data_IF_842369843633
#
_entry.id   IF_842369843633
#
_cell.length_a   1.000
_cell.length_b   1.000
_cell.length_c   1.000
_cell.angle_alpha   90.00
_cell.angle_beta   90.00
_cell.angle_gamma   90.00
#
_symmetry.space_group_name_H-M   'P 1'
#
loop_
_entity.id
_entity.type
_entity.pdbx_description
1 polymer ?
#
# COMPACT_ATOMS: atom_id res chain seq x y z
N UNK A 1 -7.44 24.44 1.89
CA UNK A 1 -9.13 24.89 2.23
C UNK A 1 -9.15 24.79 0.11
N UNK A 2 -9.06 23.63 -0.18
CA UNK A 2 -10.06 23.28 -1.57
C UNK A 2 -10.28 21.64 -1.61
N UNK A 3 -9.77 20.92 -0.50
CA UNK A 3 -9.80 19.49 -1.03
C UNK A 3 -10.90 18.53 -0.56
N UNK A 4 -11.93 19.83 0.20
CA UNK A 4 -12.94 18.71 0.69
C UNK A 4 -14.04 18.53 -0.24
N UNK A 5 -14.31 19.44 -1.19
CA UNK A 5 -15.59 19.19 -2.33
C UNK A 5 -15.55 17.91 -3.53
N UNK A 6 -14.13 17.93 -3.76
CA UNK A 6 -14.13 16.50 -4.85
C UNK A 6 -14.44 15.21 -4.03
N UNK A 7 -13.60 14.98 -2.73
CA UNK A 7 -13.54 13.87 -1.87
C UNK A 7 -15.18 12.63 -2.44
N UNK A 8 -16.42 13.07 -2.48
CA UNK A 8 -17.72 12.39 -2.23
C UNK A 8 -17.39 12.03 -3.79
N UNK A 9 -17.43 12.98 -5.44
CA UNK A 9 -17.02 12.43 -6.43
C UNK A 9 -16.01 11.23 -7.07
N UNK A 10 -15.07 11.54 -6.25
CA UNK A 10 -13.53 10.70 -6.69
C UNK A 10 -14.07 9.18 -7.55
N UNK A 11 -14.32 8.65 -6.05
CA UNK A 11 -14.69 6.88 -6.72
C UNK A 11 -15.34 7.09 -7.59
N UNK A 12 -16.79 7.38 -8.17
CA UNK A 12 -17.61 7.42 -9.09
C UNK A 12 -16.35 8.29 -10.51
N UNK A 13 -15.62 9.29 -10.68
CA UNK A 13 -15.01 9.88 -11.53
C UNK A 13 -13.76 8.85 -12.37
N UNK A 14 -13.54 8.13 -11.19
CA UNK A 14 -12.60 7.40 -11.10
C UNK A 14 -12.73 5.87 -11.98
N UNK A 15 -14.36 5.42 -11.72
CA UNK A 15 -14.61 4.45 -12.39
C UNK A 15 -15.13 5.33 -14.26
N UNK A 16 -15.16 6.18 -14.04
CA UNK A 16 -15.58 7.04 -15.47
C UNK A 16 -14.38 6.89 -16.43
N UNK A 17 -13.47 7.53 -15.74
CA UNK A 17 -12.41 7.96 -16.36
C UNK A 17 -11.66 6.61 -16.67
N UNK A 18 -11.64 5.51 -15.79
CA UNK A 18 -11.14 4.19 -16.28
C UNK A 18 -12.21 3.36 -17.72
N UNK A 19 -13.16 3.65 -17.22
CA UNK A 19 -14.22 3.29 -18.72
C UNK A 19 -14.09 4.15 -19.83
N UNK A 20 -13.85 5.19 -19.64
CA UNK A 20 -13.25 5.71 -21.59
C UNK A 20 -11.98 5.66 -21.75
N UNK A 21 -11.16 5.47 -20.80
CA UNK A 21 -9.59 5.27 -21.31
C UNK A 21 -9.74 3.46 -21.35
N UNK A 22 -10.50 2.70 -21.01
CA UNK A 22 -10.68 1.24 -21.63
C UNK A 22 -11.42 1.39 -23.28
N UNK A 23 -12.42 1.88 -23.39
CA UNK A 23 -12.76 2.55 -24.47
C UNK A 23 -11.96 1.95 -25.55
N UNK A 24 -11.03 3.70 -25.08
CA UNK A 24 -10.26 4.18 -26.51
C UNK A 24 -9.05 2.99 -26.28
N UNK A 25 -8.66 2.93 -25.17
CA UNK A 25 -7.07 1.65 -25.55
C UNK A 25 -7.52 0.68 -26.18
N UNK A 26 -8.86 -0.03 -25.50
CA UNK A 26 -9.55 -1.30 -26.48
C UNK A 26 -9.11 -1.51 -27.76
N UNK A 27 -9.78 -0.34 -28.61
CA UNK A 27 -10.04 -0.11 -29.61
C UNK A 27 -8.87 -0.18 -30.44
N UNK A 28 -7.52 -0.05 -29.73
CA UNK A 28 -5.83 -0.09 -30.35
C UNK A 28 -5.66 -1.55 -30.12
N UNK A 29 -6.27 -1.95 -29.53
CA UNK A 29 -5.56 -3.28 -28.57
C UNK A 29 -4.57 -3.62 -27.54
N UNK A 30 -4.84 -1.68 -26.98
CA UNK A 30 -3.65 -1.98 -25.98
C UNK A 30 -4.68 -2.40 -24.43
N UNK A 31 -3.67 -2.69 -23.19
CA UNK A 31 -4.13 -3.37 -22.18
C UNK A 31 -4.08 -1.74 -21.10
N UNK A 32 -4.77 -1.86 -20.56
CA UNK A 32 -5.33 -1.04 -19.07
C UNK A 32 -5.11 -1.60 -17.80
N UNK A 33 -4.23 -1.13 -17.06
CA UNK A 33 -3.79 -1.86 -15.76
C UNK A 33 -3.94 -0.59 -14.45
N UNK A 34 -4.06 -0.23 -13.16
CA UNK A 34 -3.43 0.46 -12.52
C UNK A 34 -2.92 -0.34 -11.19
N UNK A 35 -2.09 0.96 -10.32
CA UNK A 35 -1.79 0.40 -9.12
C UNK A 35 -1.95 1.06 -8.46
N UNK A 36 -2.97 0.45 -7.20
CA UNK A 36 -3.86 0.68 -6.08
C UNK A 36 -3.77 0.39 -5.06
N UNK A 37 -4.38 1.18 -3.90
CA UNK A 37 -3.52 0.86 -2.74
C UNK A 37 -4.46 -0.60 -2.06
N UNK A 38 -3.90 -1.60 -1.54
CA UNK A 38 -3.94 -2.43 -0.71
C UNK A 38 -4.85 -2.30 0.34
N UNK A 39 -4.56 -1.96 1.61
CA UNK A 39 -5.23 -1.30 2.66
C UNK A 39 -6.29 -1.34 2.57
N UNK A 40 -7.29 -1.67 3.50
CA UNK A 40 -9.03 -1.54 3.43
C UNK A 40 -9.26 -0.28 3.90
N UNK A 41 -8.46 0.76 4.52
CA UNK A 41 -8.48 1.51 5.36
C UNK A 41 -8.44 2.77 3.96
N UNK A 42 -7.76 2.96 3.20
CA UNK A 42 -7.81 3.45 1.78
C UNK A 42 -9.14 2.91 0.97
N UNK A 43 -8.59 1.88 0.78
CA UNK A 43 -9.40 1.30 -0.52
C UNK A 43 -10.97 1.44 -0.35
N UNK A 44 -11.70 1.19 0.77
CA UNK A 44 -13.13 1.48 1.18
C UNK A 44 -13.13 3.01 0.93
N UNK A 45 -12.46 3.98 0.88
CA UNK A 45 -12.95 5.22 1.16
C UNK A 45 -12.57 5.82 -0.50
N UNK A 46 -11.57 4.92 -0.88
CA UNK A 46 -11.13 5.70 -2.51
C UNK A 46 -11.70 4.99 -3.80
N UNK A 47 -12.38 3.60 -3.59
CA UNK A 47 -12.63 2.93 -4.50
C UNK A 47 -14.06 2.27 -4.90
N UNK A 48 -14.24 2.56 -5.73
CA UNK A 48 -15.61 1.38 -6.15
C UNK A 48 -14.84 0.02 -6.70
N UNK A 49 -14.67 -0.70 -6.23
CA UNK A 49 -14.16 -1.80 -6.29
C UNK A 49 -15.03 -2.62 -7.43
N UNK A 50 -16.02 -3.14 -7.51
CA UNK A 50 -16.86 -3.65 -8.27
C UNK A 50 -17.16 -2.66 -9.66
N UNK A 51 -16.73 -1.35 -9.42
CA UNK A 51 -17.12 -0.10 -10.68
C UNK A 51 -15.68 -0.51 -11.67
N UNK A 52 -14.55 -0.45 -11.00
CA UNK A 52 -13.17 -0.31 -11.61
C UNK A 52 -13.00 -1.93 -12.41
N UNK A 53 -13.28 -2.92 -11.72
CA UNK A 53 -12.87 -4.29 -12.27
C UNK A 53 -13.58 -4.31 -13.47
N UNK A 54 -14.33 -4.15 -13.77
CA UNK A 54 -14.58 -3.76 -15.74
C UNK A 54 -14.00 -3.82 -16.53
N UNK A 55 -13.36 -2.82 -16.55
CA UNK A 55 -12.73 -1.42 -16.92
C UNK A 55 -10.66 -2.06 -16.85
N UNK A 56 -10.24 -2.15 -16.03
CA UNK A 56 -9.16 -2.89 -15.62
C UNK A 56 -8.70 -4.80 -16.15
N UNK A 57 -7.41 -4.86 -17.02
CA UNK A 57 -7.16 -6.05 -17.68
C UNK A 57 -6.53 -6.75 -16.08
N UNK A 58 -5.93 -5.54 -15.22
CA UNK A 58 -5.53 -6.67 -13.80
C UNK A 58 -5.02 -5.10 -13.26
N UNK A 59 -4.90 -5.59 -11.87
CA UNK A 59 -4.80 -4.34 -10.97
C UNK A 59 -3.60 -4.84 -9.68
N UNK A 60 -2.69 -3.94 -10.27
CA UNK A 60 -1.45 -4.13 -9.37
C UNK A 60 -1.44 -3.70 -7.73
N UNK A 61 -1.99 -4.59 -6.87
CA UNK A 61 -2.44 -4.27 -5.37
C UNK A 61 -0.76 -3.96 -4.75
N UNK A 62 -0.52 -2.26 -4.60
CA UNK A 62 0.76 -1.71 -3.55
C UNK A 62 0.16 -2.62 -1.71
N UNK A 63 0.74 -3.71 -2.18
CA UNK A 63 0.45 -4.39 -0.74
C UNK A 63 2.14 -4.26 -0.01
N UNK A 64 2.17 -3.05 -0.13
CA UNK A 64 3.69 -2.37 0.94
C UNK A 64 3.14 -1.20 1.71
N UNK A 65 4.28 -0.56 2.50
CA UNK A 65 3.88 1.15 3.05
C UNK A 65 2.78 0.74 4.02
N UNK A 66 2.57 -0.40 4.69
CA UNK A 66 1.79 -0.63 5.91
C UNK A 66 1.94 -0.06 6.98
N UNK A 67 3.64 0.23 7.11
CA UNK A 67 3.92 0.53 8.31
C UNK A 67 5.62 1.51 7.91
N UNK A 68 5.83 2.56 8.62
CA UNK A 68 6.43 3.31 8.36
C UNK A 68 6.96 4.37 9.14
N UNK A 69 7.95 5.66 8.98
CA UNK A 69 8.53 6.47 9.72
C UNK A 69 7.06 7.59 10.17
N UNK A 70 6.37 7.64 9.35
CA UNK A 70 5.03 8.50 10.17
C UNK A 70 4.13 7.86 11.47
N UNK A 71 4.61 6.75 11.56
CA UNK A 71 4.43 6.22 12.88
C UNK A 71 5.40 6.49 13.93
N UNK A 72 5.08 6.77 15.12
CA UNK A 72 6.07 7.12 16.08
C UNK A 72 6.02 5.50 16.79
N UNK A 73 6.57 4.39 16.19
CA UNK A 73 6.46 2.87 16.28
C UNK A 73 7.24 1.96 15.48
N UNK A 74 8.33 0.91 15.24
CA UNK A 74 8.33 0.72 14.48
C UNK A 74 7.39 -0.60 14.10
N UNK A 75 7.35 -0.98 12.08
CA UNK A 75 6.80 -2.07 11.97
C UNK A 75 7.25 -1.93 10.68
N UNK A 76 6.49 -3.80 10.23
CA UNK A 76 7.35 -4.15 8.62
C UNK A 76 6.80 -3.35 7.94
N UNK A 77 7.50 -2.69 6.41
CA UNK A 77 6.77 -2.73 5.51
C UNK A 77 5.84 -3.33 4.91
N UNK A 78 6.01 -4.74 4.92
CA UNK A 78 4.66 -5.71 4.27
C UNK A 78 4.76 -6.86 4.39
N UNK A 79 4.25 -6.58 5.74
CA UNK A 79 4.13 -8.23 6.74
C UNK A 79 2.88 -8.83 6.25
N UNK A 80 2.90 -10.35 6.04
CA UNK A 80 1.86 -11.06 5.14
C UNK A 80 0.74 -11.18 6.25
N UNK A 81 0.39 -11.25 7.58
CA UNK A 81 0.02 -11.51 8.39
C UNK A 81 -0.36 -10.49 9.90
N UNK A 82 -1.47 -10.35 10.22
CA UNK A 82 -1.34 -9.40 11.98
C UNK A 82 -0.13 -10.76 12.72
N UNK A 83 0.38 -9.60 13.46
CA UNK A 83 1.36 -10.25 14.53
C UNK A 83 0.96 -10.33 16.11
N UNK A 84 1.70 -10.89 16.56
CA UNK A 84 0.82 -10.70 18.02
C UNK A 84 1.33 -9.21 18.65
N UNK A 85 2.24 -8.66 18.08
CA UNK A 85 2.73 -7.22 18.76
C UNK A 85 1.26 -5.93 18.13
N UNK A 86 0.68 -6.57 17.97
CA UNK A 86 -0.51 -5.76 16.69
C UNK A 86 -1.58 -5.62 18.02
N UNK A 87 -1.40 -4.74 18.72
CA UNK A 87 -2.29 -4.47 19.79
C UNK A 87 -3.87 -3.56 19.72
N UNK A 88 -4.02 -3.01 18.34
CA UNK A 88 -5.44 -2.52 18.09
C UNK A 88 -6.04 -3.11 16.74
N UNK A 89 -7.43 -3.33 16.20
CA UNK A 89 -7.72 -3.32 15.46
C UNK A 89 -7.59 -2.71 13.70
N UNK A 90 -6.92 -2.02 13.96
CA UNK A 90 -6.24 -1.07 13.07
C UNK A 90 -5.12 -1.52 12.50
N UNK A 91 -4.10 -1.90 13.33
CA UNK A 91 -2.87 -2.19 13.16
C UNK A 91 -3.51 -3.42 12.69
N UNK A 92 -4.01 -4.80 13.03
CA UNK A 92 -4.33 -6.21 12.61
C UNK A 92 -5.07 -5.99 11.53
N UNK A 93 -5.32 -4.50 10.58
CA UNK A 93 -5.60 -4.79 9.33
C UNK A 93 -4.50 -4.47 8.17
N UNK A 94 -3.72 -3.67 9.10
CA UNK A 94 -2.48 -3.27 8.23
C UNK A 94 -1.55 -4.52 7.94
N UNK A 95 -1.96 -5.62 7.02
CA UNK A 95 -1.66 -6.73 6.23
C UNK A 95 -2.01 -7.01 5.03
N UNK A 96 -0.72 -7.85 4.42
CA UNK A 96 -1.57 -8.27 2.87
C UNK A 96 -2.59 -9.50 3.05
N UNK A 97 -2.57 -10.20 4.01
CA UNK A 97 -3.88 -11.44 3.69
C UNK A 97 -4.85 -10.16 4.13
N UNK A 98 -5.36 -9.20 5.36
CA UNK A 98 -6.36 -8.75 5.38
C UNK A 98 -6.74 -8.33 4.24
N UNK A 99 -6.02 -6.70 3.41
CA UNK A 99 -5.86 -6.38 2.16
C UNK A 99 -6.83 -7.18 1.11
N UNK A 100 -6.39 -8.49 0.92
CA UNK A 100 -6.30 -9.57 -0.09
C UNK A 100 -7.66 -9.78 0.35
N UNK A 101 -8.22 -10.34 1.43
CA UNK A 101 -9.43 -10.61 1.99
C UNK A 101 -10.89 -10.01 1.37
N UNK A 102 -9.99 -8.46 1.96
CA UNK A 102 -11.17 -7.32 1.45
C UNK A 102 -11.84 -7.23 -0.10
N UNK A 103 -10.49 -6.69 -0.92
CA UNK A 103 -10.41 -6.85 -2.15
C UNK A 103 -11.33 -7.71 -2.66
N UNK A 104 -11.10 -9.08 -2.56
CA UNK A 104 -12.13 -10.38 -2.69
C UNK A 104 -13.39 -9.95 -2.52
N UNK A 105 -13.83 -9.48 -1.35
CA UNK A 105 -15.21 -9.67 -0.69
C UNK A 105 -15.64 -8.18 -1.51
N UNK A 106 -15.01 -7.26 -2.21
CA UNK A 106 -15.53 -6.59 -2.77
C UNK A 106 -15.66 -6.67 -4.50
N UNK A 107 -15.67 -7.78 -4.63
CA UNK A 107 -15.88 -8.06 -6.16
C UNK A 107 -15.01 -7.99 -7.26
N UNK A 108 -13.41 -7.77 -6.39
CA UNK A 108 -12.31 -8.44 -7.39
C UNK A 108 -11.96 -10.06 -7.69
N UNK A 109 -11.94 -10.70 -8.58
CA UNK A 109 -11.57 -11.54 -9.12
C UNK A 109 -10.08 -11.75 -9.22
N UNK A 110 -9.61 -13.21 -8.26
CA UNK A 110 -8.62 -13.50 -7.67
C UNK A 110 -7.27 -13.30 -8.96
N UNK A 111 -7.80 -13.55 -10.51
CA UNK A 111 -7.31 -13.82 -11.46
C UNK A 111 -6.83 -12.38 -12.06
N UNK A 112 -7.70 -11.16 -11.40
CA UNK A 112 -7.21 -10.00 -11.60
C UNK A 112 -6.03 -9.36 -10.68
N UNK A 113 -5.49 -10.01 -9.37
CA UNK A 113 -4.63 -9.76 -8.64
C UNK A 113 -3.58 -9.69 -8.78
N UNK A 114 -2.90 -8.79 -8.84
CA UNK A 114 -1.09 -8.61 -8.67
C UNK A 114 -1.02 -8.36 -7.54
N UNK A 115 0.04 -9.46 -6.70
CA UNK A 115 0.39 -8.63 -5.67
C UNK A 115 1.61 -8.39 -5.68
N UNK A 116 2.04 -6.85 -5.14
CA UNK A 116 3.08 -6.24 -4.99
C UNK A 116 3.36 -7.10 -3.94
N UNK A 117 5.52 -6.74 -4.32
CA UNK A 117 6.40 -7.29 -3.23
C UNK A 117 7.45 -6.15 -3.32
N UNK A 118 7.46 -5.56 -2.39
CA UNK A 118 8.70 -4.44 -2.48
C UNK A 118 10.11 -5.06 -1.96
N UNK A 119 10.50 -4.61 -3.08
CA UNK A 119 12.07 -4.43 -3.42
C UNK A 119 13.05 -3.44 -2.29
N UNK A 120 12.29 -3.51 -1.10
CA UNK A 120 12.73 -2.51 -0.17
C UNK A 120 12.24 -2.36 0.81
N UNK A 121 13.17 -1.54 1.93
CA UNK A 121 12.53 -1.66 3.52
C UNK A 121 12.18 -0.05 3.73
N UNK A 122 11.13 0.06 5.31
CA UNK A 122 10.87 1.08 5.55
C UNK A 122 11.74 1.71 6.71
N UNK A 123 12.85 2.29 7.25
CA UNK A 123 13.35 2.20 8.08
C UNK A 123 13.08 3.35 9.61
N UNK A 124 14.08 3.09 10.45
CA UNK A 124 13.17 3.97 12.03
C UNK A 124 14.51 4.37 12.27
N UNK A 125 14.52 5.55 13.66
CA UNK A 125 14.95 5.74 14.63
C UNK A 125 14.57 5.54 15.71
N UNK A 126 15.24 4.42 16.37
CA UNK A 126 14.76 3.99 17.48
C UNK A 126 14.80 5.02 18.72
N UNK A 127 13.68 5.38 19.73
CA UNK A 127 14.14 6.14 20.82
C UNK A 127 14.49 5.30 21.43
N UNK A 128 15.29 3.79 21.39
CA UNK A 128 15.73 3.55 23.00
C UNK A 128 16.80 2.23 21.99
N UNK A 129 17.66 2.18 21.72
CA UNK A 129 18.43 1.02 21.25
C UNK A 129 18.50 -0.58 21.32
N UNK A 130 18.22 -0.07 22.72
CA UNK A 130 17.59 -1.66 23.73
C UNK A 130 16.19 -2.05 23.64
N UNK A 131 15.57 -1.37 22.98
CA UNK A 131 14.04 -2.11 22.30
C UNK A 131 13.66 -1.69 20.88
N UNK A 132 14.03 -2.68 20.47
CA UNK A 132 14.39 -2.71 19.05
C UNK A 132 13.46 -3.78 18.40
N UNK A 133 12.36 -3.79 18.70
CA UNK A 133 11.63 -5.02 18.44
C UNK A 133 10.24 -4.48 17.42
N UNK A 134 9.68 -5.28 17.00
CA UNK A 134 8.37 -4.63 16.65
C UNK A 134 7.19 -3.88 17.15
N UNK A 135 7.07 -2.87 16.62
CA UNK A 135 6.61 -1.79 17.54
C UNK A 135 7.01 -1.25 18.74
N UNK A 136 8.28 -1.54 18.84
CA UNK A 136 9.31 -0.14 19.42
C UNK A 136 9.08 1.11 19.20
N UNK A 137 8.99 1.94 20.05
CA UNK A 137 8.99 3.66 20.20
C UNK A 137 9.89 3.78 19.18
N UNK A 138 9.93 4.77 18.17
CA UNK A 138 10.25 5.35 16.97
C UNK A 138 10.07 6.84 16.97
N UNK A 139 11.68 7.40 16.84
CA UNK A 139 11.94 9.32 16.72
C UNK A 139 11.74 9.54 15.29
N UNK A 140 11.34 8.67 14.64
CA UNK A 140 11.66 9.41 13.34
C UNK A 140 12.12 8.24 12.00
N UNK A 141 12.36 8.60 11.13
CA UNK A 141 12.94 8.05 9.97
C UNK A 141 14.22 7.50 9.73
N UNK A 142 14.52 6.12 9.62
CA UNK A 142 16.07 6.07 9.43
C UNK A 142 17.03 6.49 8.60
N UNK A 143 18.23 6.58 9.16
CA UNK A 143 18.93 7.53 8.17
C UNK A 143 19.09 6.65 6.79
N UNK A 144 19.53 8.02 5.59
CA UNK A 144 19.59 7.55 4.07
C UNK A 144 20.02 6.32 4.27
N UNK A 145 19.92 5.43 3.51
CA UNK A 145 20.81 4.56 2.73
C UNK A 145 21.97 5.82 1.14
N UNK A 146 23.37 4.67 1.09
CA UNK A 146 24.57 5.65 0.58
C UNK A 146 23.79 5.81 -1.07
N UNK A 147 22.56 5.06 -1.62
CA UNK A 147 22.55 5.41 -3.26
C UNK A 147 21.01 5.63 -3.13
N UNK A 148 19.91 5.54 -2.13
CA UNK A 148 18.96 5.89 -2.90
C UNK A 148 18.27 7.28 -1.91
N UNK A 149 19.61 7.89 -1.22
CA UNK A 149 19.67 8.99 -0.70
C UNK A 149 18.03 9.59 0.20
N UNK A 150 17.43 8.44 0.56
CA UNK A 150 15.93 8.82 1.43
C UNK A 150 15.62 8.63 2.56
N UNK A 151 15.86 9.32 3.79
CA UNK A 151 15.33 8.92 4.93
C UNK A 151 14.15 7.95 4.85
N UNK A 152 14.08 6.80 6.41
CA UNK A 152 13.12 6.02 6.29
C UNK A 152 12.61 5.26 5.09
N UNK A 153 14.13 5.04 4.29
CA UNK A 153 13.52 3.95 3.00
C UNK A 153 14.78 3.55 2.99
N UNK A 154 15.32 2.01 2.37
CA UNK A 154 16.50 1.34 2.22
C UNK A 154 16.26 0.55 1.10
N UNK A 155 16.83 0.77 0.10
CA UNK A 155 16.64 -0.82 -1.35
C UNK A 155 16.82 -1.59 -0.53
N UNK A 156 16.57 -2.95 -0.96
CA UNK A 156 17.09 -4.61 -0.56
C UNK A 156 18.35 -4.53 -0.79
N UNK A 157 18.91 -4.07 -1.92
CA UNK A 157 20.58 -4.13 -2.10
C UNK A 157 21.16 -3.62 -0.77
N UNK A 158 20.70 -2.34 -0.31
CA UNK A 158 21.35 -1.35 0.28
C UNK A 158 21.03 -1.91 2.26
N UNK A 159 20.33 -2.44 2.55
CA UNK A 159 20.16 -3.12 4.20
C UNK A 159 21.05 -4.38 3.79
N UNK A 160 21.43 -5.23 2.99
CA UNK A 160 23.12 -5.66 3.14
C UNK A 160 24.42 -5.15 3.20
N UNK A 161 24.68 -4.26 2.91
CA UNK A 161 25.60 -3.23 3.27
C UNK A 161 25.84 -2.60 4.63
N UNK A 162 24.96 -2.45 5.36
CA UNK A 162 24.69 -2.06 6.50
C UNK A 162 25.00 -3.06 7.67
N UNK A 163 25.24 -4.31 7.66
CA UNK A 163 26.04 -5.26 8.41
C UNK A 163 27.62 -5.22 8.37
#
# INVERSE_FOLDING_TARGET
>A
MHDADTAPYDKRNFVLMLSELALALRSHGLLLTAALAASETIASISYDIAGIVPHLDFINLMAYDYNGAWSNFTGHNAPLFAGPSDQNDFQRTLNVQHSINYWLSQGAPASKLVLGVPAYGRTFTLANSAVNGLRAPAEGPGQPGPYTGQYGYIAYHESSLDQ
#
